data_IF_096943022819
#
_entry.id   IF_096943022819
#
_cell.length_a   1.000
_cell.length_b   1.000
_cell.length_c   1.000
_cell.angle_alpha   90.00
_cell.angle_beta   90.00
_cell.angle_gamma   90.00
#
_symmetry.space_group_name_H-M   'P 1'
#
loop_
_entity.id
_entity.type
_entity.pdbx_description
1 polymer ?
#
# COMPACT_ATOMS: atom_id res chain seq x y z
N UNK A 1 6.81 40.08 -64.73
CA UNK A 1 5.88 39.69 -63.85
C UNK A 1 6.67 38.70 -62.83
N UNK A 2 6.84 39.01 -61.55
CA UNK A 2 7.83 38.34 -60.85
C UNK A 2 6.69 37.78 -59.74
N UNK A 3 6.21 37.16 -59.19
CA UNK A 3 5.79 36.13 -58.03
C UNK A 3 7.27 35.40 -57.10
N UNK A 4 6.80 36.18 -56.25
CA UNK A 4 7.06 36.18 -54.70
C UNK A 4 6.56 34.79 -54.63
N UNK A 5 7.46 33.53 -53.73
CA UNK A 5 7.00 32.60 -53.35
C UNK A 5 7.40 32.63 -51.38
N UNK A 6 6.60 32.89 -50.82
CA UNK A 6 6.75 33.17 -48.95
C UNK A 6 6.53 31.95 -48.82
N UNK A 7 7.95 31.40 -48.21
CA UNK A 7 7.83 30.44 -47.52
C UNK A 7 7.42 30.91 -46.31
N UNK A 8 6.88 29.96 -45.38
CA UNK A 8 6.35 30.03 -44.00
C UNK A 8 7.20 29.00 -42.87
N UNK A 9 8.41 29.31 -42.40
CA UNK A 9 8.61 28.48 -41.61
C UNK A 9 7.58 28.16 -40.50
N UNK A 10 7.15 27.52 -39.73
CA UNK A 10 6.55 26.94 -38.83
C UNK A 10 7.35 26.34 -37.70
N UNK A 11 7.67 27.12 -36.54
CA UNK A 11 8.71 26.76 -35.69
C UNK A 11 7.48 26.37 -34.55
N UNK A 12 7.39 24.81 -34.21
CA UNK A 12 6.53 24.59 -33.46
C UNK A 12 7.42 24.15 -32.45
N UNK A 13 7.21 25.03 -31.27
CA UNK A 13 7.50 24.60 -29.51
C UNK A 13 6.79 23.47 -29.03
N UNK A 14 7.04 22.44 -29.32
CA UNK A 14 6.69 21.13 -28.53
C UNK A 14 7.20 21.22 -27.18
N UNK A 15 6.59 21.72 -26.42
CA UNK A 15 6.64 21.58 -24.82
C UNK A 15 6.23 20.02 -24.05
N UNK A 16 7.33 19.20 -24.27
CA UNK A 16 7.33 18.06 -24.09
C UNK A 16 7.37 17.96 -22.94
N UNK A 17 6.73 17.24 -22.18
CA UNK A 17 6.95 16.54 -20.53
C UNK A 17 8.41 16.57 -20.16
N UNK A 18 8.71 17.15 -19.22
CA UNK A 18 9.86 16.98 -18.32
C UNK A 18 10.53 16.01 -18.36
N UNK A 19 9.90 14.62 -17.84
CA UNK A 19 10.00 13.35 -17.61
C UNK A 19 11.26 12.95 -18.70
N UNK A 20 11.11 13.10 -20.23
CA UNK A 20 11.22 11.89 -20.95
C UNK A 20 13.16 12.35 -21.05
N UNK A 21 13.64 13.41 -20.21
CA UNK A 21 15.41 13.76 -20.01
C UNK A 21 15.48 13.02 -19.10
N UNK A 22 15.13 12.27 -18.33
CA UNK A 22 15.79 11.40 -16.76
C UNK A 22 16.28 9.91 -17.08
N UNK A 23 16.63 9.88 -18.38
CA UNK A 23 17.48 8.74 -18.63
C UNK A 23 19.03 8.64 -18.84
N UNK A 24 19.28 7.88 -17.68
CA UNK A 24 21.17 7.80 -17.51
C UNK A 24 21.10 8.26 -16.21
N UNK A 25 20.70 8.26 -15.22
CA UNK A 25 21.33 9.63 -13.84
C UNK A 25 21.21 8.46 -12.72
N UNK A 26 21.83 8.65 -11.37
CA UNK A 26 21.28 8.28 -10.41
C UNK A 26 19.52 7.93 -10.01
N UNK A 27 19.45 7.41 -9.30
CA UNK A 27 17.80 7.53 -8.82
C UNK A 27 17.75 7.96 -7.74
N UNK A 28 17.04 9.37 -7.76
CA UNK A 28 16.40 10.01 -7.29
C UNK A 28 15.49 9.88 -5.69
N UNK A 29 15.86 9.82 -4.52
CA UNK A 29 15.09 8.70 -3.59
C UNK A 29 14.96 9.46 -2.04
N UNK A 30 13.73 9.53 -1.27
CA UNK A 30 13.50 9.67 -0.32
C UNK A 30 13.64 8.30 0.54
N UNK A 31 13.34 8.58 1.96
CA UNK A 31 13.08 7.37 2.75
C UNK A 31 12.22 8.28 3.58
N UNK A 32 11.23 7.46 3.70
CA UNK A 32 9.94 7.39 4.39
C UNK A 32 10.26 7.16 5.94
N UNK A 33 9.69 7.79 7.12
CA UNK A 33 9.68 6.79 8.17
C UNK A 33 9.37 5.18 8.46
N UNK A 34 9.57 4.38 9.02
CA UNK A 34 9.08 3.31 9.16
C UNK A 34 8.31 2.78 9.82
N UNK A 35 6.96 2.46 9.96
CA UNK A 35 6.03 1.66 10.13
C UNK A 35 6.45 0.95 11.59
N UNK A 36 6.00 1.04 12.73
CA UNK A 36 7.02 0.68 13.85
C UNK A 36 5.87 -0.36 14.99
N UNK A 37 4.58 0.20 14.70
CA UNK A 37 2.97 -0.46 15.47
C UNK A 37 3.67 -1.70 16.08
N UNK A 38 3.78 -2.88 15.21
CA UNK A 38 4.23 -3.89 15.61
C UNK A 38 5.04 -4.49 16.14
N UNK A 39 6.05 -3.86 16.74
CA UNK A 39 6.94 -3.42 17.63
C UNK A 39 6.70 -3.18 18.81
N UNK A 40 5.80 -2.19 18.70
CA UNK A 40 5.84 -0.76 19.85
C UNK A 40 6.32 -1.22 21.06
N UNK A 41 5.60 -2.38 21.64
CA UNK A 41 5.22 -2.84 22.97
C UNK A 41 7.37 -3.29 23.30
N UNK A 42 7.77 -4.22 22.27
CA UNK A 42 9.10 -4.57 22.16
C UNK A 42 10.02 -3.03 22.35
N UNK A 43 9.90 -2.44 21.70
CA UNK A 43 10.96 -1.13 21.63
C UNK A 43 10.95 -0.26 22.74
N UNK A 44 9.17 -0.17 23.38
CA UNK A 44 9.04 0.89 25.04
C UNK A 44 9.73 -0.37 25.77
N UNK A 45 10.07 -1.94 26.10
CA UNK A 45 10.30 -2.20 26.99
C UNK A 45 11.80 -2.43 26.88
N UNK A 46 12.72 -2.10 25.75
CA UNK A 46 14.14 -2.02 24.78
C UNK A 46 14.68 -0.62 25.56
N UNK A 47 14.06 0.84 25.16
CA UNK A 47 14.24 1.45 25.29
C UNK A 47 13.92 2.43 26.60
N UNK A 48 12.50 1.87 27.06
CA UNK A 48 11.88 3.01 27.88
C UNK A 48 10.86 4.14 27.24
N UNK A 49 9.62 4.37 27.52
CA UNK A 49 8.99 5.68 26.95
C UNK A 49 8.24 4.77 25.59
N UNK A 50 7.89 6.22 24.69
CA UNK A 50 7.37 6.15 23.46
C UNK A 50 8.35 6.50 22.39
N UNK A 51 9.67 5.87 22.40
CA UNK A 51 10.58 5.61 21.52
C UNK A 51 10.35 4.89 19.92
N UNK A 52 10.26 5.98 19.22
CA UNK A 52 10.16 5.60 17.56
C UNK A 52 11.53 4.85 17.03
N UNK A 53 11.19 3.84 17.16
CA UNK A 53 12.45 2.62 16.20
C UNK A 53 12.15 2.79 14.88
N UNK A 54 11.07 3.18 14.18
CA UNK A 54 10.92 3.51 12.55
C UNK A 54 11.55 4.62 11.85
N UNK A 55 11.81 5.62 13.01
CA UNK A 55 12.56 6.59 12.64
C UNK A 55 14.09 6.37 12.58
N UNK A 56 14.74 6.12 13.49
CA UNK A 56 15.97 5.78 14.08
C UNK A 56 16.38 4.81 12.28
N UNK A 57 15.48 3.69 12.46
CA UNK A 57 15.93 2.90 11.21
C UNK A 57 15.61 3.59 9.65
N UNK A 58 14.40 4.60 9.46
CA UNK A 58 14.88 4.96 8.32
C UNK A 58 16.11 6.38 7.89
N UNK A 59 16.75 6.84 9.36
CA UNK A 59 17.77 7.62 9.31
C UNK A 59 19.21 6.85 8.84
N UNK A 60 19.36 5.48 9.36
CA UNK A 60 20.55 4.34 8.80
C UNK A 60 20.16 4.20 7.59
N UNK A 61 18.73 3.43 6.75
CA UNK A 61 18.44 3.61 5.95
C UNK A 61 19.22 3.94 4.76
N UNK A 62 18.90 5.45 5.05
CA UNK A 62 19.16 7.12 4.17
C UNK A 62 20.87 7.26 4.42
N UNK A 63 20.93 6.80 5.13
CA UNK A 63 22.45 6.92 5.98
C UNK A 63 23.50 5.89 4.77
N UNK A 64 22.60 4.70 5.17
CA UNK A 64 23.75 3.60 4.44
C UNK A 64 23.41 3.52 2.48
N UNK A 65 22.32 4.05 2.24
CA UNK A 65 21.81 4.55 0.91
C UNK A 65 22.46 5.87 0.35
N UNK A 66 23.37 6.96 0.90
CA UNK A 66 23.76 7.62 0.46
C UNK A 66 25.39 6.72 0.15
N UNK A 67 25.67 5.91 0.46
CA UNK A 67 26.84 5.31 0.34
C UNK A 67 26.94 4.35 -0.70
N UNK A 68 25.85 4.26 -1.50
CA UNK A 68 25.59 3.65 -2.91
C UNK A 68 25.39 4.39 -4.19
N UNK A 69 26.41 4.21 -4.89
CA UNK A 69 26.73 4.86 -6.31
C UNK A 69 25.62 4.95 -7.08
N UNK A 70 24.60 4.53 -6.84
CA UNK A 70 22.84 4.21 -7.65
C UNK A 70 21.82 5.10 -7.70
N UNK A 71 22.04 5.83 -6.20
CA UNK A 71 21.11 6.70 -5.06
C UNK A 71 21.56 8.08 -5.24
N UNK A 72 20.88 8.70 -4.99
CA UNK A 72 20.88 10.25 -4.89
C UNK A 72 19.68 10.70 -3.79
N UNK A 73 20.06 10.19 -3.16
CA UNK A 73 19.24 9.96 -1.35
C UNK A 73 19.40 11.68 -0.80
N UNK A 74 17.53 12.02 -1.02
CA UNK A 74 17.29 13.41 -0.76
C UNK A 74 17.30 13.84 1.06
N UNK A 75 16.85 13.23 1.69
CA UNK A 75 17.16 12.14 3.09
C UNK A 75 15.74 11.53 3.72
N UNK A 76 15.56 11.64 4.50
CA UNK A 76 14.12 11.16 5.25
C UNK A 76 13.25 11.68 5.05
N UNK A 77 11.94 11.33 5.08
CA UNK A 77 10.46 12.10 5.14
C UNK A 77 10.08 11.53 5.86
N UNK A 78 9.30 12.67 7.03
CA UNK A 78 8.72 12.16 8.08
C UNK A 78 7.25 12.29 7.47
N UNK A 79 6.51 10.86 7.85
CA UNK A 79 5.17 10.77 7.82
C UNK A 79 4.72 10.17 9.37
N UNK A 80 3.57 11.00 9.68
CA UNK A 80 2.46 10.36 10.83
C UNK A 80 2.90 8.82 11.41
N UNK A 81 2.35 8.38 12.16
CA UNK A 81 2.67 7.34 12.73
C UNK A 81 0.99 6.56 12.05
N UNK A 82 0.93 5.48 11.72
CA UNK A 82 -0.19 5.00 11.15
C UNK A 82 -0.39 5.64 9.03
N UNK A 83 0.51 6.24 9.13
CA UNK A 83 0.46 6.62 7.58
C UNK A 83 1.74 6.38 6.87
N UNK A 84 2.35 5.48 7.39
CA UNK A 84 3.99 5.49 7.16
C UNK A 84 3.93 4.10 5.98
N UNK A 85 3.20 3.18 5.59
CA UNK A 85 2.51 2.60 4.92
C UNK A 85 1.75 3.26 3.48
N UNK A 86 1.35 4.34 3.75
CA UNK A 86 0.18 4.99 3.09
C UNK A 86 0.99 5.34 1.96
N UNK A 87 0.59 4.37 0.41
CA UNK A 87 1.17 4.70 -0.56
C UNK A 87 0.66 6.38 -1.18
N UNK A 88 -0.29 7.21 -0.96
CA UNK A 88 -0.95 8.30 -1.34
C UNK A 88 0.12 9.37 -0.28
N UNK A 89 0.18 8.97 0.95
CA UNK A 89 1.23 9.99 1.69
C UNK A 89 2.70 9.69 1.00
N UNK A 90 3.31 8.28 0.71
CA UNK A 90 4.66 8.19 -0.38
C UNK A 90 4.37 8.99 -1.10
N UNK A 91 3.41 9.42 -1.84
CA UNK A 91 2.87 9.78 -2.95
C UNK A 91 3.16 11.75 -3.22
N UNK A 92 2.63 11.94 -1.86
CA UNK A 92 2.71 13.83 -1.68
C UNK A 92 4.28 13.62 -2.02
N UNK A 93 4.97 13.49 -1.10
CA UNK A 93 6.52 13.47 -0.81
C UNK A 93 7.48 13.45 -2.20
N UNK A 94 6.70 12.69 -3.26
CA UNK A 94 7.17 12.47 -4.31
C UNK A 94 7.91 14.23 -5.22
N UNK A 95 6.44 14.92 -5.38
CA UNK A 95 6.13 15.31 -5.76
C UNK A 95 6.81 16.78 -4.78
N UNK A 96 6.08 17.50 -3.89
CA UNK A 96 7.08 17.86 -3.04
C UNK A 96 8.71 17.92 -2.46
N UNK A 97 9.39 16.95 -2.42
CA UNK A 97 10.45 16.81 -2.47
C UNK A 97 11.33 16.69 -3.63
N UNK A 98 10.63 16.20 -5.18
CA UNK A 98 11.11 16.19 -6.33
C UNK A 98 11.91 15.01 -6.81
N UNK A 99 11.82 14.02 -5.95
CA UNK A 99 12.33 12.36 -6.20
C UNK A 99 11.64 11.86 -7.05
N UNK A 100 12.20 10.66 -7.42
CA UNK A 100 11.85 10.06 -8.55
C UNK A 100 11.35 8.68 -7.54
N UNK A 101 11.94 8.30 -6.24
CA UNK A 101 10.69 7.35 -5.85
C UNK A 101 11.01 7.49 -4.40
N UNK A 102 9.99 7.07 -3.42
CA UNK A 102 10.45 6.99 -1.79
C UNK A 102 9.76 5.31 -1.53
N UNK A 103 10.57 5.55 -0.77
CA UNK A 103 11.31 4.15 0.26
C UNK A 103 10.16 4.29 1.38
N UNK A 104 9.26 3.36 1.17
CA UNK A 104 8.20 3.15 2.70
C UNK A 104 8.68 1.99 3.13
N UNK A 105 8.47 1.52 4.46
CA UNK A 105 8.53 0.07 4.92
C UNK A 105 8.19 0.24 6.63
N UNK A 106 8.54 -0.99 6.81
CA UNK A 106 7.87 -1.47 8.19
C UNK A 106 8.63 -2.59 8.99
N UNK A 107 8.36 -2.43 10.07
CA UNK A 107 9.43 -3.27 11.24
C UNK A 107 8.60 -3.93 11.60
N UNK A 108 9.12 -5.80 11.12
CA UNK A 108 8.25 -6.94 11.66
C UNK A 108 8.79 -7.51 12.87
N UNK A 109 10.01 -7.21 13.06
CA UNK A 109 10.42 -7.88 14.38
C UNK A 109 11.46 -6.81 14.87
N UNK A 110 11.66 -6.75 15.98
CA UNK A 110 12.68 -5.90 17.09
C UNK A 110 12.95 -6.01 18.04
N UNK A 111 13.36 -6.97 18.77
CA UNK A 111 13.71 -7.70 20.12
C UNK A 111 15.16 -8.48 20.49
N UNK A 112 14.74 -8.18 21.74
CA UNK A 112 15.62 -8.93 21.98
C UNK A 112 15.57 -10.60 23.21
N UNK A 113 16.30 -11.74 22.93
CA UNK A 113 15.80 -12.63 23.95
C UNK A 113 16.96 -13.11 24.78
N UNK A 114 16.56 -13.48 26.21
CA UNK A 114 17.86 -13.99 26.93
C UNK A 114 17.65 -15.75 27.04
N UNK A 115 19.01 -16.34 26.86
CA UNK A 115 18.79 -17.80 26.70
C UNK A 115 18.49 -18.35 28.68
N UNK A 116 17.86 -18.32 28.87
CA UNK A 116 17.66 -18.68 30.55
C UNK A 116 17.90 -20.74 30.10
N UNK A 117 17.61 -21.44 29.05
CA UNK A 117 16.99 -22.65 29.50
C UNK A 117 18.02 -23.48 27.96
N UNK A 118 18.79 -24.00 28.11
CA UNK A 118 19.24 -24.26 26.55
C UNK A 118 17.98 -25.37 25.73
N UNK A 119 18.34 -25.11 24.79
CA UNK A 119 17.30 -25.77 23.63
C UNK A 119 16.37 -26.12 23.63
N UNK A 120 15.30 -24.45 24.18
CA UNK A 120 13.87 -24.01 24.19
C UNK A 120 14.09 -23.37 22.77
N UNK A 121 13.10 -23.58 21.80
CA UNK A 121 12.86 -22.91 20.82
C UNK A 121 11.95 -21.34 21.18
N UNK A 122 12.83 -20.47 20.89
CA UNK A 122 12.02 -18.92 21.45
C UNK A 122 11.91 -18.02 19.95
N UNK A 123 10.81 -17.26 20.14
CA UNK A 123 9.95 -16.29 19.33
C UNK A 123 10.18 -14.89 19.93
N UNK A 124 10.89 -13.85 18.51
CA UNK A 124 10.66 -12.67 18.74
C UNK A 124 9.65 -11.95 17.78
N UNK A 125 8.56 -11.82 18.17
CA UNK A 125 7.10 -11.81 17.32
C UNK A 125 6.63 -13.08 16.52
N UNK A 126 6.66 -12.62 15.29
CA UNK A 126 6.36 -14.14 14.59
C UNK A 126 7.52 -14.84 14.24
N UNK A 127 9.06 -14.08 14.27
CA UNK A 127 10.42 -14.54 14.11
C UNK A 127 10.56 -16.08 14.99
N UNK A 128 10.52 -17.53 14.33
CA UNK A 128 11.16 -18.20 15.60
C UNK A 128 12.86 -17.78 14.84
N UNK A 129 13.86 -18.28 16.47
CA UNK A 129 15.48 -17.77 16.37
C UNK A 129 15.82 -19.21 16.68
N UNK A 130 15.22 -20.64 16.64
CA UNK A 130 15.71 -21.46 17.67
C UNK A 130 16.31 -21.55 18.75
N UNK A 131 17.11 -22.60 18.92
CA UNK A 131 17.75 -23.16 20.15
C UNK A 131 19.25 -22.08 20.57
N UNK A 132 18.57 -21.48 21.62
CA UNK A 132 19.45 -19.96 22.24
C UNK A 132 20.24 -20.87 23.64
N UNK A 133 22.15 -20.66 24.00
CA UNK A 133 22.41 -21.06 24.80
C UNK A 133 22.43 -20.69 25.81
N UNK A 134 22.45 -21.33 27.05
CA UNK A 134 22.56 -20.37 28.57
C UNK A 134 23.78 -19.21 28.35
N UNK A 135 23.30 -17.85 29.00
CA UNK A 135 23.99 -17.24 28.84
C UNK A 135 24.12 -16.27 28.02
N UNK A 136 24.01 -16.75 26.54
CA UNK A 136 23.72 -16.02 25.69
C UNK A 136 22.33 -14.97 25.33
N UNK A 137 22.59 -13.61 25.24
CA UNK A 137 21.36 -12.64 24.60
C UNK A 137 21.54 -12.78 22.68
N UNK A 138 20.41 -12.61 22.54
CA UNK A 138 20.08 -12.93 21.24
C UNK A 138 19.17 -11.79 20.85
N UNK A 139 19.90 -10.87 19.89
CA UNK A 139 19.10 -9.82 19.13
C UNK A 139 18.43 -9.87 17.82
N UNK A 140 17.39 -9.27 17.84
CA UNK A 140 16.75 -10.11 16.30
C UNK A 140 16.10 -8.72 15.75
N UNK A 141 16.38 -8.60 14.60
CA UNK A 141 15.67 -7.26 13.38
C UNK A 141 15.26 -7.65 12.47
N UNK A 142 13.97 -7.64 11.92
CA UNK A 142 13.54 -7.67 10.71
C UNK A 142 12.69 -7.12 9.94
N UNK A 143 13.15 -6.28 8.86
CA UNK A 143 12.57 -5.08 7.58
C UNK A 143 11.79 -5.18 6.91
N UNK A 144 11.27 -4.73 6.21
CA UNK A 144 10.35 -4.75 5.10
C UNK A 144 9.97 -3.82 4.10
N UNK A 145 10.63 -3.37 3.08
CA UNK A 145 10.68 -2.08 2.35
C UNK A 145 10.04 -2.55 0.73
N UNK A 146 9.79 -0.41 0.23
CA UNK A 146 9.45 -1.20 -1.59
C UNK A 146 9.44 0.36 -1.23
N UNK A 147 9.70 0.49 -2.91
CA UNK A 147 10.02 1.54 -3.79
C UNK A 147 8.46 1.96 -4.13
N UNK A 148 7.99 3.30 -3.97
CA UNK A 148 6.91 3.73 -4.45
C UNK A 148 6.87 4.72 -5.42
N UNK A 149 6.61 5.12 -6.38
CA UNK A 149 6.82 5.58 -7.66
C UNK A 149 5.94 5.84 -8.59
N UNK A 150 6.51 6.63 -9.67
CA UNK A 150 5.70 6.31 -11.23
C UNK A 150 4.68 7.34 -11.00
N UNK A 151 3.63 7.40 -12.06
CA UNK A 151 2.76 7.75 -12.36
C UNK A 151 1.25 7.57 -11.50
N UNK A 152 1.34 6.59 -11.47
CA UNK A 152 0.02 5.41 -10.88
C UNK A 152 -0.09 5.54 -8.94
N UNK A 153 1.52 5.97 -8.53
CA UNK A 153 1.46 5.48 -7.52
C UNK A 153 1.40 4.67 -6.38
N UNK A 154 2.02 3.50 -7.20
CA UNK A 154 2.17 1.88 -6.95
C UNK A 154 3.53 1.42 -6.31
N UNK A 155 3.42 0.93 -5.52
CA UNK A 155 4.97 -0.20 -5.20
C UNK A 155 5.79 -0.06 -6.55
N UNK A 156 6.84 -0.62 -6.39
CA UNK A 156 7.47 -0.57 -7.57
C UNK A 156 8.79 -1.76 -7.59
N UNK A 157 9.01 -2.34 -6.16
CA UNK A 157 10.13 -3.44 -5.85
C UNK A 157 9.92 -3.61 -4.78
N UNK A 158 10.32 -4.84 -3.85
CA UNK A 158 10.24 -5.15 -2.79
C UNK A 158 11.50 -5.54 -1.86
N UNK A 159 11.93 -5.43 -0.99
CA UNK A 159 13.25 -5.87 -0.13
C UNK A 159 12.30 -6.30 1.10
N UNK A 160 13.35 -6.97 1.90
CA UNK A 160 13.22 -7.42 2.87
C UNK A 160 14.43 -8.26 3.58
N UNK A 161 14.68 -8.03 5.15
CA UNK A 161 15.78 -8.34 5.30
C UNK A 161 15.54 -8.47 6.58
N UNK A 162 16.55 -9.64 7.48
CA UNK A 162 16.71 -9.95 8.65
C UNK A 162 18.01 -11.00 9.21
N UNK A 163 18.32 -9.79 10.31
CA UNK A 163 19.76 -10.20 10.91
C UNK A 163 19.26 -10.98 12.37
N UNK A 164 20.33 -11.70 13.36
CA UNK A 164 19.95 -11.99 14.40
C UNK A 164 22.24 -12.08 14.83
N UNK A 165 21.96 -11.23 16.21
CA UNK A 165 23.68 -11.38 16.96
C UNK A 165 23.42 -11.60 17.92
N UNK A 166 24.20 -12.42 18.41
CA UNK A 166 24.45 -13.33 19.82
C UNK A 166 25.91 -12.19 20.50
N UNK A 167 25.62 -12.20 22.09
CA UNK A 167 26.42 -11.68 22.54
C UNK A 167 26.11 -12.01 23.78
N UNK A 168 27.41 -11.65 24.68
CA UNK A 168 27.78 -12.30 26.44
C UNK A 168 27.84 -10.96 27.10
N UNK A 169 27.36 -9.43 26.82
CA UNK A 169 27.41 -8.69 27.77
C UNK A 169 27.35 -7.31 27.38
N UNK A 170 26.59 -6.17 28.46
CA UNK A 170 25.57 -5.22 28.16
C UNK A 170 24.09 -5.02 27.46
N UNK A 171 23.64 -5.33 28.37
CA UNK A 171 22.17 -4.86 27.56
C UNK A 171 21.74 -4.04 27.88
N UNK A 172 21.04 -3.09 27.00
CA UNK A 172 20.30 -1.47 27.25
C UNK A 172 19.77 -1.53 28.32
N UNK A 173 19.12 -2.50 29.28
CA UNK A 173 18.66 -2.50 30.09
C UNK A 173 19.17 -3.00 31.57
N UNK A 174 20.68 -2.96 31.29
CA UNK A 174 21.39 -3.69 32.21
C UNK A 174 22.49 -1.82 32.79
N UNK A 175 21.39 -1.36 33.61
CA UNK A 175 22.13 -0.35 34.28
C UNK A 175 23.18 0.86 33.52
N UNK A 176 23.76 1.08 32.76
CA UNK A 176 24.33 1.79 31.91
C UNK A 176 23.39 2.95 31.55
N UNK A 177 23.70 4.31 31.53
CA UNK A 177 22.79 5.41 31.38
C UNK A 177 23.27 5.57 29.79
N UNK A 178 22.79 5.04 29.00
CA UNK A 178 23.08 4.58 27.27
C UNK A 178 22.61 6.20 26.98
N UNK A 179 22.88 7.71 26.37
CA UNK A 179 22.41 8.39 25.84
C UNK A 179 22.26 7.95 24.44
N UNK A 180 21.32 7.15 24.12
CA UNK A 180 20.48 6.57 22.86
C UNK A 180 19.48 7.22 22.67
N UNK A 181 18.41 8.03 23.86
CA UNK A 181 17.62 8.72 23.79
C UNK A 181 17.99 9.99 23.76
N UNK A 182 18.07 11.39 22.78
CA UNK A 182 18.14 12.48 22.61
C UNK A 182 16.80 13.36 23.19
N UNK A 183 17.10 14.45 23.31
CA UNK A 183 15.92 15.35 23.68
C UNK A 183 14.75 15.30 22.75
N UNK A 184 13.71 15.10 23.23
CA UNK A 184 12.77 14.65 22.44
C UNK A 184 12.20 13.16 22.06
N UNK A 185 12.41 12.06 22.86
CA UNK A 185 12.44 10.58 22.44
C UNK A 185 12.65 9.94 21.61
N UNK A 186 13.72 10.46 20.41
CA UNK A 186 14.31 9.78 19.10
C UNK A 186 15.62 9.10 19.66
N UNK A 187 15.89 7.96 19.41
CA UNK A 187 16.73 7.14 19.25
C UNK A 187 17.47 7.38 18.41
N UNK A 188 18.92 7.64 18.89
CA UNK A 188 19.90 7.89 18.14
C UNK A 188 20.71 6.65 17.96
N UNK A 189 20.55 5.51 16.90
CA UNK A 189 21.07 4.23 16.57
C UNK A 189 21.97 4.33 15.58
N UNK A 190 22.92 5.37 15.14
CA UNK A 190 23.99 5.30 14.59
C UNK A 190 25.10 5.68 15.80
N UNK A 191 25.17 5.81 16.47
CA UNK A 191 25.89 6.26 17.65
C UNK A 191 26.80 4.64 18.01
N UNK A 192 28.12 5.25 17.91
CA UNK A 192 28.82 3.65 18.78
C UNK A 192 28.64 2.63 19.41
N UNK A 193 28.47 3.64 20.85
CA UNK A 193 27.51 2.96 21.87
C UNK A 193 26.25 1.77 21.31
N UNK A 194 25.50 2.35 21.14
CA UNK A 194 24.56 1.59 20.41
C UNK A 194 25.00 0.31 19.48
N UNK A 195 25.74 0.72 18.49
CA UNK A 195 26.18 -0.40 17.27
C UNK A 195 26.97 -1.61 18.25
N UNK A 196 27.67 -1.20 19.05
CA UNK A 196 28.03 -1.98 20.31
C UNK A 196 27.45 -3.30 20.46
N UNK A 197 25.67 -2.67 21.40
CA UNK A 197 24.89 -3.89 21.59
C UNK A 197 24.65 -5.02 21.03
N UNK A 198 23.91 -6.37 21.25
CA UNK A 198 23.33 -6.97 20.82
C UNK A 198 22.29 -6.68 19.92
N UNK A 199 21.55 -5.49 20.10
CA UNK A 199 20.53 -5.22 19.21
C UNK A 199 20.75 -4.52 17.89
N UNK A 200 22.11 -3.30 18.45
CA UNK A 200 22.15 -2.60 17.33
C UNK A 200 23.47 -3.26 16.58
N UNK A 201 23.95 -4.37 16.86
CA UNK A 201 24.65 -5.28 15.98
C UNK A 201 23.52 -5.69 14.55
N UNK A 202 22.55 -6.90 15.11
CA UNK A 202 21.50 -6.79 14.31
C UNK A 202 20.63 -6.24 13.69
N UNK A 203 20.13 -4.42 14.37
CA UNK A 203 19.90 -3.62 13.39
C UNK A 203 21.13 -3.35 12.40
N UNK A 204 22.39 -3.13 12.16
CA UNK A 204 23.16 -2.60 11.45
C UNK A 204 23.03 -3.85 10.27
N UNK A 205 23.24 -5.01 11.11
CA UNK A 205 22.98 -6.05 9.78
C UNK A 205 22.12 -5.75 9.30
N UNK A 206 20.94 -6.06 9.68
CA UNK A 206 19.48 -6.12 8.68
C UNK A 206 19.63 -5.12 8.06
N UNK A 207 19.86 -3.50 8.04
CA UNK A 207 19.52 -2.44 7.50
C UNK A 207 20.68 -2.64 6.55
N UNK A 208 22.04 -3.40 6.61
CA UNK A 208 22.84 -3.59 5.68
C UNK A 208 22.27 -4.49 4.49
N UNK A 209 21.77 -5.24 4.81
CA UNK A 209 20.93 -6.44 3.84
C UNK A 209 20.13 -5.49 3.23
N UNK A 210 18.83 -5.21 4.14
CA UNK A 210 17.38 -4.38 2.92
C UNK A 210 17.97 -3.46 2.16
N UNK A 211 19.66 -2.53 2.83
CA UNK A 211 19.95 -1.81 1.51
C UNK A 211 20.70 -2.38 0.37
N UNK A 212 21.13 -3.77 0.65
CA UNK A 212 21.90 -4.70 -0.63
C UNK A 212 21.04 -5.12 -1.42
N UNK A 213 19.50 -5.61 -0.93
CA UNK A 213 18.09 -5.87 -1.55
C UNK A 213 17.95 -4.72 -2.38
N UNK A 214 17.62 -3.34 -1.72
CA UNK A 214 17.38 -2.19 -2.30
C UNK A 214 18.15 -2.10 -3.43
N UNK A 215 19.52 -2.28 -3.43
CA UNK A 215 20.01 -1.75 -4.52
C UNK A 215 20.04 -3.13 -5.50
N UNK A 216 19.79 -4.22 -5.41
CA UNK A 216 19.84 -5.20 -6.44
C UNK A 216 18.53 -4.98 -6.89
N UNK A 217 17.36 -4.37 -6.77
CA UNK A 217 16.23 -3.86 -7.20
C UNK A 217 15.91 -2.42 -8.05
N UNK A 218 17.07 -1.88 -8.08
CA UNK A 218 17.33 -0.40 -9.29
C UNK A 218 17.04 -0.66 -10.04
N UNK A 219 17.74 -2.29 -10.98
CA UNK A 219 16.77 -2.20 -12.54
C UNK A 219 15.80 -2.78 -12.92
N UNK A 220 15.21 -3.25 -11.80
CA UNK A 220 13.59 -3.24 -11.91
C UNK A 220 12.95 -2.11 -11.72
N UNK A 221 13.05 -1.00 -10.65
CA UNK A 221 12.38 -0.07 -10.64
C UNK A 221 12.96 0.97 -11.92
N UNK A 222 13.89 0.95 -12.09
CA UNK A 222 14.45 2.24 -13.32
C UNK A 222 13.41 1.48 -14.20
N UNK A 223 13.50 0.52 -15.09
CA UNK A 223 12.57 -0.38 -16.01
C UNK A 223 11.09 0.23 -15.77
N UNK A 224 10.50 0.04 -14.83
CA UNK A 224 9.37 0.48 -14.09
C UNK A 224 8.55 1.60 -13.86
N UNK A 225 9.68 2.63 -13.70
CA UNK A 225 9.77 4.36 -13.92
C UNK A 225 9.83 4.81 -15.35
N UNK A 226 10.93 4.09 -16.44
CA UNK A 226 10.84 4.30 -17.91
C UNK A 226 9.70 4.02 -19.12
N UNK A 227 9.58 2.95 -18.48
CA UNK A 227 8.02 2.17 -19.04
C UNK A 227 6.77 3.12 -19.03
N UNK A 228 6.89 4.05 -17.31
CA UNK A 228 5.46 4.67 -17.10
C UNK A 228 6.16 6.16 -17.78
N UNK A 229 6.95 6.66 -17.63
CA UNK A 229 7.04 7.77 -18.25
C UNK A 229 6.86 7.06 -20.44
N UNK A 230 7.05 6.28 -20.60
CA UNK A 230 6.87 6.16 -22.29
C UNK A 230 5.06 5.63 -22.74
N UNK A 231 4.85 5.93 -21.65
CA UNK A 231 3.29 6.13 -21.80
C UNK A 231 2.71 6.92 -22.71
N UNK A 232 2.29 7.20 -23.98
CA UNK A 232 2.06 8.45 -24.56
C UNK A 232 0.99 9.02 -23.53
N UNK A 233 1.13 10.22 -22.97
CA UNK A 233 0.06 11.58 -22.94
C UNK A 233 -0.57 11.66 -23.84
N UNK A 234 -1.80 10.75 -24.43
CA UNK A 234 -2.87 11.34 -24.54
C UNK A 234 -3.35 12.59 -24.84
N UNK A 235 -3.97 13.30 -25.72
CA UNK A 235 -4.41 14.66 -25.48
C UNK A 235 -5.51 14.41 -25.18
N UNK A 236 -5.72 15.59 -24.41
CA UNK A 236 -7.44 15.68 -23.49
C UNK A 236 -8.25 15.54 -24.12
N UNK A 237 -9.15 14.39 -24.25
CA UNK A 237 -10.74 13.89 -24.50
C UNK A 237 -11.06 13.93 -25.71
N UNK A 238 -12.17 13.03 -25.90
CA UNK A 238 -13.03 12.59 -25.42
C UNK A 238 -13.32 11.07 -25.62
N UNK A 239 -14.46 10.43 -25.38
CA UNK A 239 -15.13 9.57 -25.15
C UNK A 239 -14.68 7.75 -25.21
N UNK A 240 -14.70 7.23 -24.07
CA UNK A 240 -15.07 5.90 -23.57
C UNK A 240 -15.04 4.63 -25.01
N UNK A 241 -13.91 3.65 -25.23
CA UNK A 241 -14.22 2.85 -25.99
C UNK A 241 -12.63 2.33 -26.09
N UNK A 242 -12.22 1.53 -26.00
CA UNK A 242 -11.17 0.17 -26.80
C UNK A 242 -10.13 0.53 -26.57
N UNK A 243 -9.74 0.64 -24.81
CA UNK A 243 -8.46 0.37 -24.17
C UNK A 243 -8.10 -1.38 -23.81
N UNK A 244 -7.28 -1.91 -23.58
CA UNK A 244 -6.67 -3.03 -23.45
C UNK A 244 -7.67 -3.29 -21.76
N UNK A 245 -8.34 -3.93 -21.42
CA UNK A 245 -8.71 -3.88 -20.03
C UNK A 245 -7.80 -5.01 -19.11
N UNK A 246 -6.88 -4.68 -18.56
CA UNK A 246 -6.03 -5.37 -17.99
C UNK A 246 -5.50 -4.20 -16.81
N UNK A 247 -4.57 -4.78 -15.61
CA UNK A 247 -4.10 -3.71 -14.42
C UNK A 247 -4.57 -4.30 -13.29
N UNK A 248 -4.19 -3.39 -12.13
CA UNK A 248 -4.45 -3.46 -10.57
C UNK A 248 -5.30 -2.83 -10.28
N UNK A 249 -6.91 -3.72 -10.03
CA UNK A 249 -7.91 -2.76 -9.75
C UNK A 249 -7.83 -2.00 -8.28
N UNK A 250 -7.47 -0.84 -8.28
CA UNK A 250 -7.56 0.53 -7.22
C UNK A 250 -8.44 0.36 -6.44
N UNK A 251 -8.64 -0.49 -5.44
CA UNK A 251 -9.78 -0.13 -4.27
C UNK A 251 -9.93 1.28 -3.88
N UNK A 252 -10.95 1.50 -3.94
CA UNK A 252 -11.29 3.12 -3.21
C UNK A 252 -10.65 3.78 -3.61
N UNK A 253 -10.02 4.22 -5.04
CA UNK A 253 -9.61 5.59 -5.93
C UNK A 253 -10.15 6.52 -5.86
N UNK A 254 -11.13 6.93 -5.49
CA UNK A 254 -11.87 8.15 -5.76
C UNK A 254 -10.89 9.27 -6.17
N UNK A 255 -11.60 9.84 -7.33
CA UNK A 255 -11.38 11.07 -7.81
C UNK A 255 -11.89 12.07 -7.34
N UNK A 256 -12.69 12.15 -6.06
CA UNK A 256 -13.45 13.39 -5.58
C UNK A 256 -14.44 14.08 -6.56
N UNK A 257 -14.76 13.76 -7.41
CA UNK A 257 -15.97 14.16 -8.43
C UNK A 257 -17.37 13.26 -8.84
N UNK A 258 -16.81 12.31 -8.74
CA UNK A 258 -17.55 10.73 -9.20
C UNK A 258 -18.69 10.81 -8.20
N UNK A 259 -20.10 10.27 -9.02
CA UNK A 259 -21.39 9.73 -8.58
C UNK A 259 -21.28 8.66 -9.31
N UNK A 260 -22.10 8.13 -8.01
CA UNK A 260 -22.79 6.44 -8.52
C UNK A 260 -23.92 6.35 -8.42
N UNK A 261 -24.70 5.34 -8.82
CA UNK A 261 -25.89 4.81 -8.47
C UNK A 261 -25.99 3.56 -8.68
N UNK A 262 -26.18 2.91 -7.59
CA UNK A 262 -26.80 0.81 -7.78
C UNK A 262 -28.16 0.90 -7.52
N UNK A 263 -28.60 0.02 -8.33
CA UNK A 263 -29.66 -1.42 -7.66
C UNK A 263 -28.76 -1.79 -6.48
N UNK A 264 -29.79 -2.14 -5.73
CA UNK A 264 -29.14 -2.93 -4.85
C UNK A 264 -30.15 -3.90 -4.36
N UNK A 265 -30.04 -5.19 -4.51
CA UNK A 265 -30.84 -6.62 -3.50
C UNK A 265 -30.15 -7.46 -2.36
N UNK A 266 -30.66 -7.34 -1.86
CA UNK A 266 -30.51 -8.41 -0.16
C UNK A 266 -31.54 -9.20 -0.14
N UNK A 267 -31.06 -10.76 0.01
CA UNK A 267 -31.65 -11.93 0.17
C UNK A 267 -30.99 -12.20 1.64
N UNK A 268 -32.45 -12.17 2.75
CA UNK A 268 -32.01 -12.62 3.74
C UNK A 268 -33.50 -13.74 4.27
N UNK A 269 -32.98 -14.97 4.58
CA UNK A 269 -33.71 -15.78 5.54
C UNK A 269 -35.17 -15.66 4.50
N UNK A 270 -34.53 -15.67 3.21
CA UNK A 270 -35.64 -16.16 2.22
C UNK A 270 -36.43 -14.48 1.31
N UNK A 271 -36.60 -13.57 2.48
CA UNK A 271 -37.15 -12.46 1.91
C UNK A 271 -36.01 -11.44 0.72
N UNK A 272 -36.54 -11.36 -0.31
CA UNK A 272 -36.07 -10.31 -0.83
C UNK A 272 -35.99 -8.81 -0.59
N UNK A 273 -35.22 -7.83 0.00
CA UNK A 273 -35.37 -7.02 -0.06
C UNK A 273 -34.88 -6.08 -1.06
N UNK A 274 -35.82 -4.93 -1.77
CA UNK A 274 -34.88 -4.55 -2.85
C UNK A 274 -34.85 -2.68 -2.97
N UNK A 275 -33.88 -2.18 -3.70
CA UNK A 275 -33.70 -0.51 -3.40
C UNK A 275 -32.25 0.11 -4.82
N UNK A 276 -32.19 0.84 -4.04
CA UNK A 276 -31.16 2.12 -4.75
C UNK A 276 -30.04 2.51 -3.48
N UNK A 277 -28.51 2.81 -4.21
CA UNK A 277 -28.14 3.35 -3.33
C UNK A 277 -27.13 4.19 -4.66
N UNK A 278 -27.00 5.63 -3.32
CA UNK A 278 -26.13 6.97 -4.42
C UNK A 278 -24.83 6.55 -3.65
N UNK A 279 -23.60 7.07 -4.57
CA UNK A 279 -22.43 7.44 -3.91
C UNK A 279 -22.12 9.08 -4.16
N UNK A 280 -21.56 10.22 -3.87
CA UNK A 280 -21.33 11.42 -4.88
C UNK A 280 -20.34 11.52 -3.61
N UNK A 281 -19.13 11.83 -4.21
CA UNK A 281 -17.58 12.29 -3.78
C UNK A 281 -18.07 13.86 -4.39
N UNK A 282 -17.11 14.55 -3.42
CA UNK A 282 -16.97 16.06 -3.70
C UNK A 282 -15.92 16.47 -3.16
N UNK A 283 -14.99 17.23 -3.61
CA UNK A 283 -13.96 17.83 -3.13
C UNK A 283 -13.93 18.29 -1.51
N UNK A 284 -13.03 18.03 -0.59
CA UNK A 284 -13.35 18.41 0.59
C UNK A 284 -12.13 19.13 1.09
N UNK A 285 -10.83 19.77 -0.11
CA UNK A 285 -9.89 20.20 0.19
C UNK A 285 -8.99 19.42 0.66
N UNK A 286 -7.55 19.81 0.69
CA UNK A 286 -6.30 18.97 0.74
C UNK A 286 -6.23 17.43 0.08
N UNK A 287 -6.53 17.01 -0.74
CA UNK A 287 -6.33 16.21 -1.64
C UNK A 287 -7.28 15.23 -0.56
N UNK A 288 -8.62 15.82 -0.12
CA UNK A 288 -9.69 14.60 0.45
C UNK A 288 -10.95 14.87 -0.33
N UNK A 289 -11.68 14.10 0.05
CA UNK A 289 -13.28 14.10 -0.55
C UNK A 289 -14.18 13.76 0.02
N UNK A 290 -15.33 14.35 0.68
CA UNK A 290 -16.68 14.00 1.23
C UNK A 290 -17.00 12.94 0.62
N UNK A 291 -17.57 11.54 0.63
CA UNK A 291 -18.60 10.82 0.36
C UNK A 291 -19.81 11.08 1.08
N UNK A 292 -20.70 11.26 0.05
CA UNK A 292 -21.99 11.01 0.81
C UNK A 292 -22.93 10.00 0.42
N UNK A 293 -23.37 8.84 1.21
CA UNK A 293 -23.81 7.94 0.32
C UNK A 293 -25.48 8.04 1.37
N UNK A 294 -26.34 7.80 0.31
CA UNK A 294 -27.65 8.14 0.59
C UNK A 294 -28.45 6.70 -0.43
N UNK A 295 -29.06 6.09 0.58
CA UNK A 295 -30.36 4.89 -0.15
C UNK A 295 -31.98 4.58 0.10
N UNK A 296 -32.06 3.64 -0.34
CA UNK A 296 -33.01 3.23 0.02
C UNK A 296 -33.09 1.17 -0.29
N UNK A 297 -33.29 0.54 0.70
CA UNK A 297 -33.83 -0.85 0.86
C UNK A 297 -34.87 -1.44 1.61
N UNK A 298 -35.81 -1.86 0.99
CA UNK A 298 -36.89 -2.16 1.44
C UNK A 298 -37.80 -0.99 1.79
N UNK A 299 -37.77 -0.75 3.40
CA UNK A 299 -38.68 0.29 3.64
C UNK A 299 -37.37 1.08 4.60
N UNK A 300 -36.36 0.65 4.74
CA UNK A 300 -35.46 1.25 5.44
C UNK A 300 -34.33 2.24 4.15
N UNK A 301 -34.51 3.53 4.90
CA UNK A 301 -33.75 5.04 4.05
C UNK A 301 -32.59 5.37 5.01
N UNK A 302 -31.91 5.88 4.43
CA UNK A 302 -30.02 6.05 5.23
C UNK A 302 -29.44 7.26 4.28
N UNK A 303 -28.98 7.81 5.22
CA UNK A 303 -27.96 8.95 4.46
C UNK A 303 -26.66 9.01 5.43
N UNK A 304 -25.99 8.87 5.05
CA UNK A 304 -24.24 9.51 5.62
C UNK A 304 -23.64 9.88 5.09
N UNK A 305 -22.51 10.95 5.37
CA UNK A 305 -21.48 11.37 5.02
C UNK A 305 -20.60 11.20 5.40
N UNK A 306 -19.06 10.93 4.80
CA UNK A 306 -18.01 10.86 5.74
C UNK A 306 -16.94 11.47 4.74
N UNK A 307 -15.66 12.09 5.08
CA UNK A 307 -14.42 12.76 4.71
C UNK A 307 -13.42 11.46 4.63
N UNK A 308 -12.99 11.32 3.74
CA UNK A 308 -12.07 10.35 3.48
C UNK A 308 -10.57 10.66 2.21
N UNK A 309 -9.82 10.13 1.98
CA UNK A 309 -8.38 9.94 1.44
C UNK A 309 -8.58 9.23 0.09
N UNK A 310 -7.93 9.36 -0.95
CA UNK A 310 -8.15 8.71 -1.96
C UNK A 310 -6.92 7.45 -1.88
N UNK A 311 -7.80 6.32 -2.02
CA UNK A 311 -7.33 4.75 -1.07
C UNK A 311 -7.12 4.61 0.22
N UNK A 312 -7.90 5.55 0.87
CA UNK A 312 -7.79 5.11 2.46
C UNK A 312 -9.07 4.59 2.51
N UNK A 313 -9.22 3.47 2.94
CA UNK A 313 -9.93 2.53 3.50
C UNK A 313 -11.09 3.25 4.50
N UNK A 314 -12.58 3.04 4.03
CA UNK A 314 -13.28 3.34 5.07
C UNK A 314 -13.82 2.43 6.39
N UNK A 315 -13.76 3.50 7.72
CA UNK A 315 -13.61 2.59 9.07
C UNK A 315 -15.29 1.67 9.19
N UNK A 316 -15.12 0.44 9.94
CA UNK A 316 -16.57 -0.21 9.49
C UNK A 316 -17.39 0.21 10.28
N UNK A 317 -17.43 0.74 10.96
CA UNK A 317 -18.64 1.73 11.61
C UNK A 317 -19.32 2.67 10.60
N UNK A 318 -18.46 3.20 10.04
CA UNK A 318 -19.15 4.08 9.13
C UNK A 318 -19.48 3.74 7.84
N UNK A 319 -18.91 2.47 7.47
CA UNK A 319 -19.50 1.57 6.46
C UNK A 319 -20.93 0.59 7.41
N UNK A 320 -21.21 0.51 8.27
CA UNK A 320 -22.29 0.19 8.83
C UNK A 320 -23.26 1.42 8.85
N UNK A 321 -23.23 2.11 8.95
CA UNK A 321 -23.59 3.73 9.15
C UNK A 321 -24.27 3.93 7.45
N UNK A 322 -23.79 3.46 6.43
CA UNK A 322 -23.83 3.33 5.05
C UNK A 322 -25.57 2.70 4.56
N UNK A 323 -26.10 1.98 5.68
CA UNK A 323 -26.90 1.47 5.44
C UNK A 323 -26.02 -0.40 4.95
N UNK A 324 -27.45 -1.25 5.20
CA UNK A 324 -27.19 -2.89 5.18
C UNK A 324 -26.49 -3.48 3.53
N UNK A 325 -26.62 -2.94 2.51
CA UNK A 325 -25.68 -2.97 1.06
C UNK A 325 -24.26 -2.46 1.11
N UNK A 326 -23.83 -1.54 2.07
CA UNK A 326 -22.48 -1.17 1.95
C UNK A 326 -21.54 -1.95 2.07
N UNK A 327 -21.66 -2.67 2.74
CA UNK A 327 -20.87 -3.61 3.24
C UNK A 327 -19.85 -4.70 2.22
N UNK A 328 -21.08 -4.96 0.37
CA UNK A 328 -20.76 -4.71 -0.28
C UNK A 328 -19.70 -4.29 -0.92
N UNK A 329 -20.48 -3.01 -1.45
CA UNK A 329 -19.07 -1.96 -2.08
C UNK A 329 -17.83 -2.06 -0.97
N UNK A 330 -17.85 -1.97 0.03
CA UNK A 330 -16.58 -1.40 1.18
C UNK A 330 -16.22 -2.69 1.88
N UNK A 331 -16.39 -3.91 1.40
CA UNK A 331 -16.16 -5.00 2.11
C UNK A 331 -14.34 -4.93 2.02
N UNK A 332 -14.09 -5.43 3.70
CA UNK A 332 -12.60 -5.31 3.64
C UNK A 332 -11.78 -6.53 3.12
N UNK A 333 -12.68 -7.79 2.58
CA UNK A 333 -12.36 -8.85 1.93
C UNK A 333 -11.57 -8.54 0.71
N UNK A 334 -12.24 -7.28 -0.42
CA UNK A 334 -11.39 -7.11 -1.23
C UNK A 334 -9.55 -6.94 -1.00
N UNK A 335 -9.38 -6.35 0.09
CA UNK A 335 -8.12 -6.37 0.53
C UNK A 335 -7.01 -7.53 0.18
N UNK A 336 -7.54 -8.83 -0.10
CA UNK A 336 -7.21 -9.89 -0.77
C UNK A 336 -6.68 -9.69 -2.04
N UNK A 337 -7.54 -9.27 -2.91
CA UNK A 337 -7.87 -8.66 -4.59
C UNK A 337 -6.29 -7.54 -4.61
N UNK A 338 -5.97 -7.05 -3.63
CA UNK A 338 -4.78 -5.96 -4.26
C UNK A 338 -3.79 -6.43 -4.22
N UNK A 339 -3.09 -5.72 -5.34
CA UNK A 339 -1.55 -6.54 -6.15
C UNK A 339 -1.80 -7.59 -6.82
N UNK A 340 -3.12 -8.26 -7.17
CA UNK A 340 -3.21 -9.11 -8.13
C UNK A 340 -3.54 -8.14 -9.35
N UNK A 341 -3.19 -9.18 -10.48
CA UNK A 341 -3.12 -8.57 -11.87
C UNK A 341 -4.62 -9.05 -12.47
N UNK A 342 -5.38 -7.72 -12.65
CA UNK A 342 -6.60 -8.42 -13.41
C UNK A 342 -6.89 -8.51 -14.86
N UNK A 343 -6.28 -9.94 -15.49
CA UNK A 343 -6.40 -9.97 -16.65
C UNK A 343 -6.98 -11.31 -16.80
N UNK A 344 -7.96 -10.98 -18.46
CA UNK A 344 -8.28 -12.36 -18.56
C UNK A 344 -7.76 -13.64 -18.74
N UNK A 345 -8.35 -14.91 -18.13
CA UNK A 345 -7.63 -16.08 -17.34
C UNK A 345 -6.66 -16.38 -15.99
N UNK A 346 -6.25 -14.84 -15.39
CA UNK A 346 -5.92 -14.66 -14.44
C UNK A 346 -6.24 -15.67 -12.99
N UNK A 347 -6.12 -17.12 -12.75
CA UNK A 347 -6.56 -17.39 -11.55
C UNK A 347 -5.50 -17.89 -10.72
N UNK A 348 -5.62 -17.81 -8.91
CA UNK A 348 -4.53 -18.54 -8.31
C UNK A 348 -5.74 -19.53 -7.33
N UNK A 349 -5.03 -20.08 -6.87
CA UNK A 349 -5.71 -21.32 -5.33
C UNK A 349 -4.89 -21.33 -4.32
N UNK A 350 -5.38 -21.22 -3.01
CA UNK A 350 -4.85 -21.57 -1.54
C UNK A 350 -5.44 -22.83 -0.99
N UNK A 351 -5.39 -23.83 -0.45
CA UNK A 351 -5.54 -24.36 -0.09
C UNK A 351 -4.99 -24.61 1.65
N UNK A 352 -5.70 -24.81 2.23
CA UNK A 352 -5.13 -25.08 4.00
C UNK A 352 -6.06 -25.64 4.67
N UNK A 353 -6.00 -26.62 5.76
CA UNK A 353 -6.41 -27.70 6.41
C UNK A 353 -7.52 -28.34 5.11
N UNK A 354 -7.60 -28.42 4.19
CA UNK A 354 -9.11 -29.07 3.33
C UNK A 354 -9.88 -28.36 2.56
N UNK A 355 -9.71 -27.01 3.20
CA UNK A 355 -10.55 -26.00 2.62
C UNK A 355 -9.78 -25.74 1.21
N UNK A 356 -10.41 -24.80 0.01
CA UNK A 356 -9.87 -24.17 -1.24
C UNK A 356 -10.40 -22.95 -1.32
N UNK A 357 -9.59 -21.94 -1.04
CA UNK A 357 -10.04 -20.98 -1.85
C UNK A 357 -9.60 -20.32 -3.02
N UNK A 358 -10.05 -19.57 -4.00
CA UNK A 358 -9.96 -19.46 -5.35
C UNK A 358 -10.50 -18.28 -5.85
N UNK A 359 -9.63 -17.77 -7.36
CA UNK A 359 -10.20 -16.37 -7.65
C UNK A 359 -9.64 -16.40 -8.98
N UNK A 360 -10.11 -16.55 -9.95
CA UNK A 360 -10.71 -16.85 -11.36
C UNK A 360 -10.87 -15.33 -12.45
N UNK A 361 -10.31 -14.41 -12.90
CA UNK A 361 -11.26 -13.75 -13.82
C UNK A 361 -11.52 -14.21 -15.15
N UNK A 362 -12.31 -14.60 -15.23
CA UNK A 362 -13.61 -15.21 -15.94
C UNK A 362 -14.26 -14.88 -17.65
N UNK A 363 -13.96 -13.22 -17.21
CA UNK A 363 -15.05 -12.55 -18.56
C UNK A 363 -14.40 -11.55 -18.62
N UNK A 364 -14.84 -10.57 -19.83
CA UNK A 364 -15.16 -9.21 -19.67
C UNK A 364 -16.88 -8.73 -19.30
N UNK A 365 -17.15 -7.85 -18.75
CA UNK A 365 -18.08 -6.93 -18.03
C UNK A 365 -18.41 -5.79 -18.16
N UNK A 366 -19.54 -5.51 -18.59
CA UNK A 366 -20.26 -3.64 -18.57
C UNK A 366 -21.23 -3.35 -17.82
N UNK A 367 -21.21 -2.34 -17.12
CA UNK A 367 -22.27 -1.95 -16.66
C UNK A 367 -22.10 -0.48 -16.72
N UNK A 368 -23.11 0.73 -16.33
CA UNK A 368 -23.71 1.76 -16.75
C UNK A 368 -22.66 2.78 -17.75
N UNK A 369 -22.30 1.76 -19.05
CA UNK A 369 -21.77 2.10 -19.73
C UNK A 369 -20.28 2.13 -19.66
N UNK A 370 -19.47 1.57 -18.33
CA UNK A 370 -18.44 1.14 -18.24
C UNK A 370 -17.84 -0.39 -18.56
N UNK A 371 -17.16 -0.20 -19.03
CA UNK A 371 -16.42 -2.09 -19.50
C UNK A 371 -15.32 -2.60 -17.95
N UNK A 372 -15.84 -3.50 -17.64
CA UNK A 372 -14.86 -4.01 -16.65
C UNK A 372 -14.37 -5.67 -16.64
N UNK A 373 -13.39 -5.96 -15.79
CA UNK A 373 -13.33 -7.83 -15.67
C UNK A 373 -13.93 -8.34 -14.58
N UNK A 374 -14.47 -9.25 -14.90
CA UNK A 374 -15.76 -10.36 -14.36
C UNK A 374 -14.58 -11.54 -13.94
N UNK A 375 -13.76 -11.35 -11.81
CA UNK A 375 -13.45 -12.21 -11.13
C UNK A 375 -14.76 -12.68 -10.42
N UNK A 376 -14.45 -14.03 -10.37
CA UNK A 376 -15.08 -14.83 -9.48
C UNK A 376 -14.25 -15.53 -8.17
N UNK A 377 -14.31 -15.23 -7.01
CA UNK A 377 -14.33 -15.95 -6.10
C UNK A 377 -15.24 -17.20 -5.14
N UNK A 378 -14.40 -18.42 -5.35
CA UNK A 378 -15.42 -19.38 -4.60
C UNK A 378 -13.90 -20.06 -3.71
N UNK A 379 -15.11 -20.68 -2.48
CA UNK A 379 -14.81 -21.34 -1.60
C UNK A 379 -15.23 -22.92 -1.83
N UNK A 380 -14.33 -24.04 -2.01
CA UNK A 380 -14.81 -25.12 -1.87
C UNK A 380 -15.50 -25.37 -3.07
N UNK A 381 -15.12 -24.77 -4.00
CA UNK A 381 -16.02 -24.13 -5.67
C UNK A 381 -17.10 -24.24 -5.40
N UNK A 382 -17.76 -23.01 -4.68
CA UNK A 382 -18.95 -22.79 -4.62
C UNK A 382 -18.66 -21.21 -4.79
N UNK A 383 -19.43 -20.46 -5.53
CA UNK A 383 -19.54 -18.73 -5.85
C UNK A 383 -19.53 -18.13 -4.21
N UNK A 384 -18.71 -17.41 -3.34
CA UNK A 384 -18.50 -16.39 -2.00
C UNK A 384 -18.82 -14.75 -2.90
N UNK A 385 -17.70 -14.77 -4.04
CA UNK A 385 -17.82 -13.38 -4.95
C UNK A 385 -17.83 -13.69 -6.08
N UNK A 386 -18.66 -12.69 -6.68
CA UNK A 386 -18.78 -12.69 -8.08
C UNK A 386 -18.83 -10.80 -8.31
N UNK A 387 -17.83 -10.42 -8.76
CA UNK A 387 -17.92 -9.16 -9.27
C UNK A 387 -16.75 -8.90 -10.29
N UNK A 388 -17.99 -7.74 -10.63
CA UNK A 388 -17.27 -6.62 -12.40
C UNK A 388 -16.37 -5.60 -11.67
N UNK A 389 -15.61 -5.79 -11.96
CA UNK A 389 -14.68 -4.59 -11.51
C UNK A 389 -13.58 -3.59 -12.77
N UNK A 390 -13.49 -2.47 -12.43
CA UNK A 390 -12.47 -1.33 -13.87
C UNK A 390 -11.63 -0.81 -13.44
N UNK A 391 -10.67 -0.90 -13.51
CA UNK A 391 -9.67 -0.08 -13.68
C UNK A 391 -9.65 1.16 -13.28
N UNK A 392 -10.42 1.87 -13.82
CA UNK A 392 -10.72 3.35 -14.20
C UNK A 392 -11.62 3.57 -13.19
N UNK A 393 -12.74 2.80 -12.10
CA UNK A 393 -13.33 2.83 -11.02
C UNK A 393 -13.46 2.91 -9.65
N UNK A 394 -13.65 3.49 -8.98
CA UNK A 394 -13.18 3.40 -7.81
C UNK A 394 -14.35 2.12 -7.04
N UNK A 395 -14.99 1.44 -7.46
CA UNK A 395 -15.96 0.81 -6.79
C UNK A 395 -16.36 -0.60 -8.38
N UNK A 396 -17.31 -1.62 -7.80
CA UNK A 396 -17.20 -2.54 -8.47
C UNK A 396 -18.53 -1.76 -9.20
N UNK A 397 -18.20 -2.76 -10.39
CA UNK A 397 -19.43 -2.01 -11.42
C UNK A 397 -20.65 -3.27 -11.23
N UNK A 398 -20.79 -4.11 -10.68
CA UNK A 398 -21.24 -4.89 -9.80
C UNK A 398 -20.96 -6.17 -8.81
N UNK A 399 -21.58 -6.35 -8.24
CA UNK A 399 -21.10 -7.45 -6.98
C UNK A 399 -21.94 -8.77 -6.90
N UNK A 400 -21.75 -9.92 -6.74
CA UNK A 400 -22.75 -10.11 -5.83
C UNK A 400 -22.02 -11.17 -4.32
N UNK A 401 -22.49 -10.78 -3.86
CA UNK A 401 -21.69 -11.63 -2.58
C UNK A 401 -22.83 -12.26 -1.66
N UNK A 402 -22.25 -13.51 -1.56
CA UNK A 402 -22.79 -14.73 -0.54
C UNK A 402 -22.05 -14.59 1.09
N UNK A 403 -22.82 -14.24 2.24
CA UNK A 403 -22.30 -14.38 3.52
C UNK A 403 -22.75 -15.72 3.83
N UNK A 404 -21.55 -16.34 4.76
CA UNK A 404 -21.83 -18.07 5.49
C UNK A 404 -22.86 -17.63 6.10
N UNK A 405 -23.76 -16.36 6.76
CA UNK A 405 -25.26 -16.54 7.27
C UNK A 405 -25.66 -17.32 6.27
N UNK A 406 -26.09 -17.06 4.95
CA UNK A 406 -26.68 -17.67 4.24
C UNK A 406 -27.18 -16.38 3.26
N UNK A 407 -27.39 -15.14 3.84
CA UNK A 407 -27.59 -13.78 3.39
C UNK A 407 -26.72 -13.68 1.80
N UNK A 408 -27.69 -13.31 1.07
CA UNK A 408 -27.17 -12.93 -0.35
C UNK A 408 -27.14 -11.69 -0.97
N UNK A 409 -26.16 -10.73 -1.14
CA UNK A 409 -26.60 -8.74 -1.85
C UNK A 409 -26.02 -9.09 -3.04
N UNK A 410 -26.71 -8.28 -3.65
CA UNK A 410 -26.32 -7.89 -5.19
C UNK A 410 -26.69 -6.37 -4.96
N UNK A 411 -25.15 -5.61 -5.70
CA UNK A 411 -25.18 -4.37 -6.37
C UNK A 411 -24.74 -4.22 -7.49
N UNK A 412 -25.69 -3.34 -8.78
CA UNK A 412 -25.34 -3.47 -9.79
C UNK A 412 -25.26 -2.13 -10.25
N UNK A 413 -24.19 -1.94 -10.77
CA UNK A 413 -24.22 0.09 -11.43
C UNK A 413 -24.66 0.40 -12.88
N UNK A 414 -25.78 1.15 -12.43
CA UNK A 414 -26.93 1.63 -13.18
C UNK A 414 -26.67 3.29 -13.69
N UNK A 415 -26.10 3.88 -13.15
CA UNK A 415 -25.13 5.16 -12.87
C UNK A 415 -24.32 5.52 -12.31
N UNK A 416 -23.33 5.79 -13.50
CA UNK A 416 -21.59 6.58 -13.34
C UNK A 416 -21.06 7.91 -14.00
N UNK A 417 -21.27 8.70 -12.83
CA UNK A 417 -20.48 9.82 -14.19
C UNK A 417 -19.19 10.39 -13.12
N UNK A 418 -18.18 10.23 -13.80
CA UNK A 418 -16.86 10.27 -13.51
C UNK A 418 -16.49 11.90 -12.63
#
# INVERSE_FOLDING_TARGET
>A
MIRRATVLLAAGLAAGPLYAQRGEGKLRVAVADFEYDEVRESAREIFGGEADVGVGIADLVAEELKKKDRFEVVGRAALPPGSRLDYSAACNLLGELGVDVVITGGVAAFGKVEGEVAGVNVRVGRIGIGRIGREHTVGVVALAAQFVGGPACTPLAYAESRATAEGSGTSLTGGVDLKVISAGGRINMSGEEYRKTTIGKATVEAVGELVAELEGRYGEVRRALEAAAQEPVAPAAPLVGAGALGGVWGLYQFKGTEYFKYDAEVEEEGERKTGWYTLEAQPAGEGRFRLTVAGLLGEDSFRTTTTTSPGQGIPFMQVAAMGPGAIVLFSPMYGMLLGHEWELGSEWSFTSEGETVSFKVEAECSHAGVRGLRGVWRENQEVRVDMCVSPEVALPLAVLLRDEGGEVYRMTLVEYRP
#
